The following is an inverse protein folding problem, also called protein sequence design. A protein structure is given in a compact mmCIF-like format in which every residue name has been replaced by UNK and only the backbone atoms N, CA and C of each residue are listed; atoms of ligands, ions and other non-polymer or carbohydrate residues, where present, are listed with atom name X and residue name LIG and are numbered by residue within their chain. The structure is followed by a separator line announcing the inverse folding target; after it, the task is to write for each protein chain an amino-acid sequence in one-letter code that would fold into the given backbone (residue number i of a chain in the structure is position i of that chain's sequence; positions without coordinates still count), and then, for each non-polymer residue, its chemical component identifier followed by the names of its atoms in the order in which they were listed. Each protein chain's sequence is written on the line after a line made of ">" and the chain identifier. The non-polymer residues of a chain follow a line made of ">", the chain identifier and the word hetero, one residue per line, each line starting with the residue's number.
data_IF_202162552903
#
_entry.id   IF_202162552903
#
_cell.length_a   1.000
_cell.length_b   1.000
_cell.length_c   1.000
_cell.angle_alpha   90.00
_cell.angle_beta   90.00
_cell.angle_gamma   90.00
#
_symmetry.space_group_name_H-M   'P 1'
#
loop_
_entity.id
_entity.type
_entity.pdbx_description
1 polymer ?
#
# COMPACT_ATOMS: atom_id res chain seq x y z
N UNK A 1 8.99 3.41 -4.87
CA UNK A 1 7.91 3.36 -5.05
C UNK A 1 7.60 5.01 -5.12
N UNK A 2 8.17 5.99 -4.59
CA UNK A 2 7.67 7.61 -4.84
C UNK A 2 8.54 7.46 -6.20
N UNK A 3 8.80 7.08 -6.60
CA UNK A 3 9.07 7.02 -8.48
C UNK A 3 8.28 6.56 -9.39
N UNK A 4 7.34 5.65 -8.59
CA UNK A 4 6.58 4.74 -9.45
C UNK A 4 5.03 5.89 -9.37
N UNK A 5 4.95 6.08 -8.18
CA UNK A 5 3.57 7.08 -7.72
C UNK A 5 3.71 8.58 -8.22
N UNK A 6 4.89 9.19 -8.00
CA UNK A 6 4.78 11.07 -7.99
C UNK A 6 4.51 10.95 -9.35
N UNK A 7 4.49 10.74 -10.55
CA UNK A 7 4.48 10.89 -11.49
C UNK A 7 2.67 11.16 -12.27
N UNK A 8 2.38 10.03 -11.60
CA UNK A 8 0.95 10.02 -11.70
C UNK A 8 -0.59 10.70 -11.06
N UNK A 9 0.11 10.73 -9.53
CA UNK A 9 -0.31 12.00 -8.71
C UNK A 9 -0.51 13.22 -9.02
N UNK A 10 0.91 13.17 -10.00
CA UNK A 10 1.34 14.78 -10.35
C UNK A 10 0.19 14.89 -11.42
N UNK A 11 -0.15 14.03 -12.44
CA UNK A 11 -0.89 14.37 -14.00
C UNK A 11 -2.47 14.41 -12.93
N UNK A 12 -2.85 13.56 -12.32
CA UNK A 12 -4.17 13.70 -11.87
C UNK A 12 -4.29 14.98 -10.69
N UNK A 13 -3.44 14.99 -10.19
CA UNK A 13 -3.53 16.47 -9.27
C UNK A 13 -3.96 17.95 -10.52
N UNK A 14 -3.18 17.84 -11.79
CA UNK A 14 -3.53 18.93 -12.38
C UNK A 14 -5.04 18.66 -13.26
N UNK A 15 -5.44 18.16 -12.99
CA UNK A 15 -6.82 17.60 -13.55
C UNK A 15 -8.01 17.60 -12.35
N UNK A 16 -7.71 17.15 -11.60
CA UNK A 16 -8.57 17.02 -9.81
C UNK A 16 -8.06 17.20 -8.92
N UNK A 17 -8.40 17.71 -7.64
CA UNK A 17 -8.62 17.26 -6.50
C UNK A 17 -8.77 16.11 -5.89
N UNK A 18 -9.82 15.33 -6.25
CA UNK A 18 -10.58 14.29 -5.58
C UNK A 18 -9.78 13.33 -4.68
N UNK A 19 -10.58 13.03 -4.37
CA UNK A 19 -9.35 11.58 -3.05
C UNK A 19 -8.95 10.42 -4.30
N UNK A 20 -7.96 9.50 -4.27
CA UNK A 20 -7.49 8.55 -4.72
C UNK A 20 -7.77 7.44 -4.56
N UNK A 21 -8.39 6.63 -4.81
CA UNK A 21 -7.86 5.15 -4.77
C UNK A 21 -7.11 4.30 -5.38
N UNK A 22 -5.99 3.51 -4.73
CA UNK A 22 -5.29 2.90 -5.05
C UNK A 22 -5.92 1.20 -5.50
N UNK A 23 -6.72 0.70 -6.39
CA UNK A 23 -7.46 -0.51 -6.31
C UNK A 23 -6.35 -2.29 -6.02
N UNK A 24 -5.55 -1.53 -6.86
CA UNK A 24 -4.48 -3.26 -6.34
C UNK A 24 -3.05 -2.38 -6.22
N UNK A 25 -2.42 -2.79 -4.80
CA UNK A 25 -1.09 -2.85 -4.87
C UNK A 25 -0.44 -4.02 -4.57
N UNK A 26 1.01 -4.07 -4.86
CA UNK A 26 1.51 -5.50 -4.19
C UNK A 26 3.07 -4.88 -4.32
N UNK A 27 3.27 -5.41 -3.44
CA UNK A 27 5.34 -6.08 -3.20
C UNK A 27 6.13 -7.00 -3.68
N UNK A 28 6.88 -7.23 -4.89
CA UNK A 28 7.42 -7.88 -5.50
C UNK A 28 7.88 -8.34 -4.47
N UNK A 29 8.30 -9.93 -4.71
CA UNK A 29 9.23 -11.08 -3.65
C UNK A 29 10.47 -11.04 -4.60
N UNK A 30 11.66 -10.99 -3.92
CA UNK A 30 12.92 -11.50 -4.32
C UNK A 30 13.51 -12.03 -3.42
N UNK A 31 12.83 -13.06 -2.53
CA UNK A 31 12.98 -13.81 -1.63
C UNK A 31 14.25 -12.89 -0.52
N UNK A 32 14.48 -11.92 -0.40
CA UNK A 32 15.25 -11.24 0.87
C UNK A 32 14.17 -11.04 1.61
N UNK A 33 14.85 -10.65 2.79
CA UNK A 33 14.26 -9.64 3.81
C UNK A 33 13.46 -8.16 3.56
N UNK A 34 14.08 -8.05 2.52
CA UNK A 34 13.81 -6.42 2.09
C UNK A 34 12.40 -6.42 2.14
N UNK A 35 11.94 -7.27 1.21
CA UNK A 35 10.00 -6.71 1.41
C UNK A 35 9.65 -6.42 2.47
N UNK A 36 9.92 -6.86 3.79
CA UNK A 36 8.97 -6.40 5.01
C UNK A 36 9.26 -5.30 5.11
N UNK A 37 10.77 -4.62 5.18
CA UNK A 37 11.14 -3.36 5.32
C UNK A 37 10.80 -2.14 4.53
N UNK A 38 9.97 -2.92 2.81
CA UNK A 38 9.56 -2.47 1.69
C UNK A 38 7.95 -2.13 2.22
N UNK A 39 7.15 -2.51 2.48
CA UNK A 39 6.10 -2.90 3.27
C UNK A 39 6.17 -1.42 4.39
N UNK A 40 6.85 -1.83 5.58
CA UNK A 40 7.02 -0.94 6.35
C UNK A 40 7.19 0.63 6.09
N UNK A 41 8.02 0.93 5.09
CA UNK A 41 8.21 1.87 4.39
C UNK A 41 7.33 2.72 3.67
N UNK A 42 6.75 1.85 2.93
CA UNK A 42 5.33 2.03 1.93
C UNK A 42 4.68 2.81 3.12
N UNK A 43 3.97 1.78 3.70
CA UNK A 43 2.55 2.26 4.33
C UNK A 43 2.76 3.35 5.87
N UNK A 44 4.45 3.46 6.36
CA UNK A 44 5.17 4.10 7.54
C UNK A 44 5.00 5.68 6.83
N UNK A 45 5.85 5.90 6.00
CA UNK A 45 6.71 6.94 5.73
C UNK A 45 6.28 7.13 3.81
N UNK A 46 5.92 6.57 3.00
CA UNK A 46 5.78 6.99 1.15
C UNK A 46 4.50 7.26 1.39
N UNK A 47 3.40 6.54 1.40
CA UNK A 47 2.01 6.59 1.31
C UNK A 47 1.60 8.02 1.89
N UNK A 48 1.81 7.97 3.28
CA UNK A 48 1.25 9.43 3.68
C UNK A 48 1.48 10.76 3.15
N UNK A 49 2.81 10.66 2.64
CA UNK A 49 3.37 12.02 1.40
C UNK A 49 2.35 12.24 0.29
N UNK A 50 1.29 11.14 0.28
CA UNK A 50 0.26 11.41 -1.34
C UNK A 50 -1.03 11.69 -0.37
N UNK A 51 -1.27 12.74 0.15
CA UNK A 51 -2.61 12.60 0.72
C UNK A 51 -3.89 13.03 0.17
N UNK A 52 -3.68 12.71 -1.39
CA UNK A 52 -5.39 12.27 -1.83
C UNK A 52 -5.67 10.94 -2.20
N UNK A 53 -4.29 10.05 -1.69
CA UNK A 53 -4.99 8.72 -1.38
C UNK A 53 -5.30 8.39 -0.83
N UNK A 54 -7.04 8.07 -0.26
CA UNK A 54 -7.50 7.62 0.25
C UNK A 54 -8.09 6.28 1.03
N UNK A 55 -7.93 5.76 -0.19
CA UNK A 55 -7.96 4.04 -0.18
C UNK A 55 -6.70 3.32 -0.54
N UNK A 56 -6.63 1.48 -0.26
CA UNK A 56 -5.88 1.43 -0.76
C UNK A 56 -6.01 -0.62 -0.82
N UNK A 57 -6.02 -1.00 -1.67
CA UNK A 57 -6.24 -2.63 -1.53
C UNK A 57 -4.66 -3.10 -2.32
N UNK A 58 -4.65 -3.79 -0.82
CA UNK A 58 -3.08 -4.79 -1.11
C UNK A 58 -3.16 -5.93 -1.24
N UNK A 59 -2.89 -6.60 -2.17
CA UNK A 59 -2.93 -7.23 -3.13
C UNK A 59 -2.47 -8.91 -2.01
N UNK A 60 -3.26 -9.45 -1.31
CA UNK A 60 -2.83 -10.84 -0.44
C UNK A 60 -3.16 -12.23 -0.57
N UNK A 61 -2.32 -12.23 -1.64
CA UNK A 61 -2.61 -13.91 -2.64
C UNK A 61 -1.39 -13.38 -3.74
N UNK A 62 -1.13 -15.10 -3.66
CA UNK A 62 -0.02 -15.17 -4.99
C UNK A 62 -0.29 -15.08 -5.87
N UNK A 63 0.62 -14.06 -6.68
CA UNK A 63 0.23 -13.44 -8.40
C UNK A 63 1.50 -13.83 -8.75
N UNK A 64 1.80 -14.91 -9.84
CA UNK A 64 3.01 -14.69 -10.71
C UNK A 64 2.39 -15.02 -12.23
N UNK A 65 3.67 -13.83 -12.99
CA UNK A 65 3.64 -13.79 -13.99
C UNK A 65 5.03 -13.90 -14.90
N UNK A 66 5.02 -13.43 -16.08
CA UNK A 66 6.28 -13.94 -16.72
C UNK A 66 7.79 -13.22 -16.14
N UNK A 67 7.00 -11.89 -15.27
CA UNK A 67 8.18 -11.01 -15.38
C UNK A 67 8.28 -10.66 -13.42
N UNK A 68 7.17 -11.04 -13.29
CA UNK A 68 7.29 -10.73 -11.46
C UNK A 68 6.29 -11.97 -10.75
N UNK A 69 6.51 -11.89 -9.34
CA UNK A 69 6.02 -12.48 -8.27
C UNK A 69 5.58 -11.72 -7.16
N UNK A 70 3.99 -11.42 -6.62
CA UNK A 70 4.07 -10.82 -5.55
C UNK A 70 3.32 -12.11 -4.93
N UNK A 71 4.24 -12.58 -3.81
CA UNK A 71 3.63 -13.65 -2.73
C UNK A 71 2.87 -13.39 -2.13
N UNK A 72 1.64 -14.31 -1.25
CA UNK A 72 0.86 -13.94 -0.22
C UNK A 72 1.79 -13.52 0.71
N UNK A 73 0.85 -12.31 1.95
CA UNK A 73 1.63 -11.68 2.76
C UNK A 73 2.01 -12.73 3.81
N UNK A 74 3.31 -12.47 4.43
CA UNK A 74 3.53 -13.76 5.42
C UNK A 74 4.93 -14.65 4.79
N UNK A 75 4.78 -14.78 3.20
CA UNK A 75 5.88 -15.89 2.39
C UNK A 75 6.76 -15.65 3.01
N UNK A 76 7.39 -14.30 3.24
CA UNK A 76 9.08 -14.03 3.95
C UNK A 76 8.89 -13.66 5.19
N UNK A 77 10.08 -13.35 6.01
CA UNK A 77 10.34 -12.94 7.35
C UNK A 77 9.91 -11.90 7.67
N UNK A 78 8.93 -11.81 9.07
CA UNK A 78 8.51 -10.69 9.35
C UNK A 78 7.30 -9.57 8.90
N UNK A 79 6.83 -10.14 7.59
CA UNK A 79 6.22 -9.64 6.78
C UNK A 79 4.35 -9.24 7.52
N UNK A 80 4.41 -9.88 7.73
CA UNK A 80 2.57 -9.97 9.15
C UNK A 80 2.91 -8.71 9.58
N UNK A 81 4.35 -9.17 10.30
CA UNK A 81 4.71 -8.23 11.57
C UNK A 81 4.94 -6.76 11.07
N UNK A 82 5.73 -6.61 10.02
CA UNK A 82 5.71 -5.36 9.43
C UNK A 82 4.48 -4.52 9.00
N UNK A 83 3.30 -5.22 8.35
CA UNK A 83 1.92 -5.06 7.99
C UNK A 83 1.09 -4.83 9.88
N UNK A 84 1.29 -5.54 10.48
CA UNK A 84 0.67 -5.43 11.62
C UNK A 84 1.20 -3.39 11.83
N UNK A 85 2.78 -3.59 12.32
CA UNK A 85 3.03 -2.35 12.65
C UNK A 85 2.65 -0.66 12.06
N UNK A 86 2.98 -0.90 10.43
CA UNK A 86 2.98 -0.20 10.03
C UNK A 86 1.26 0.34 9.52
N UNK A 87 0.36 -0.59 9.71
CA UNK A 87 -0.97 -0.01 9.32
C UNK A 87 -2.14 -0.21 10.50
N UNK A 88 -1.65 -1.68 10.85
CA UNK A 88 -2.85 -1.85 11.89
C UNK A 88 -2.36 -1.13 13.27
N UNK A 89 -1.63 -1.02 13.04
CA UNK A 89 -1.00 -0.13 14.59
C UNK A 89 -0.87 1.15 14.98
N UNK A 90 -1.21 1.76 13.32
CA UNK A 90 -0.71 2.62 12.92
C UNK A 90 -1.76 3.70 12.94
N UNK A 91 -1.95 5.03 13.84
CA UNK A 91 -3.18 5.80 13.44
C UNK A 91 -3.28 6.52 12.67
N UNK A 92 -2.78 6.31 11.32
CA UNK A 92 -2.79 7.27 9.92
C UNK A 92 -4.04 6.56 9.34
N UNK A 93 -4.10 4.92 9.95
CA UNK A 93 -5.31 4.33 8.43
C UNK A 93 -6.07 3.86 9.51
N UNK A 94 -7.14 4.05 9.37
CA UNK A 94 -8.80 3.39 9.66
C UNK A 94 -8.51 1.78 9.36
N UNK A 95 -8.73 0.92 11.07
CA UNK A 95 -8.93 -0.30 10.94
C UNK A 95 -10.09 -0.74 10.58
N UNK A 96 -11.59 -0.03 10.31
CA UNK A 96 -12.77 -0.13 9.97
C UNK A 96 -13.05 0.92 9.64
N UNK A 97 -14.16 0.59 8.20
CA UNK A 97 -14.95 1.60 7.45
C UNK A 97 -15.75 2.17 8.49
N UNK A 98 -15.84 3.43 8.11
CA UNK A 98 -16.82 4.31 8.85
C UNK A 98 -17.54 4.78 7.86
N UNK A 99 -19.39 4.69 8.17
CA UNK A 99 -20.45 5.26 6.86
C UNK A 99 -21.01 6.28 7.73
N UNK A 100 -20.74 7.32 7.51
CA UNK A 100 -21.51 8.42 8.35
C UNK A 100 -22.75 9.07 7.19
N UNK A 101 -23.63 9.06 7.82
CA UNK A 101 -24.48 10.01 6.72
C UNK A 101 -26.00 9.04 6.33
N UNK A 102 -25.49 7.54 6.53
CA UNK A 102 -26.09 6.57 5.63
C UNK A 102 -26.70 5.46 6.58
N UNK A 103 -27.94 6.22 6.80
CA UNK A 103 -29.19 5.62 8.31
C UNK A 103 -30.35 4.84 7.15
#
# INVERSE_FOLDING_TARGET
>A
ITDALAPGYAAWGAVTQRPLFLPEFGVLGDGSASRARVIEEVFRNVLPQFGRVKAITLADFKIAEDYYEVPQLGTFDDETGAWKRAVRENPHYLKQASFKGRE
#
